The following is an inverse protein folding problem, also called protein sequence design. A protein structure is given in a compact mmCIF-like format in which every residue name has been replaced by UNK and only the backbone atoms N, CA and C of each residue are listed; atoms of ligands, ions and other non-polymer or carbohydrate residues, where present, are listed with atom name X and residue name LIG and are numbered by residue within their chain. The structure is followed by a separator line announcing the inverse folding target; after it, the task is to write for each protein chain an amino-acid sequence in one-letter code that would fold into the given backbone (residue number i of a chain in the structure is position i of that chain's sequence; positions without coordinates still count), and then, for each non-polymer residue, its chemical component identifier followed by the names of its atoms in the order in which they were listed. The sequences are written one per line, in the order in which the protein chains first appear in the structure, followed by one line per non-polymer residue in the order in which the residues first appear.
data_IF_313660788398
#
_entry.id   IF_313660788398
#
_cell.length_a   1.000
_cell.length_b   1.000
_cell.length_c   1.000
_cell.angle_alpha   90.00
_cell.angle_beta   90.00
_cell.angle_gamma   90.00
#
_symmetry.space_group_name_H-M   'P 1'
#
loop_
_entity.id
_entity.type
_entity.pdbx_description
1 polymer ?
#
# COMPACT_ATOMS: atom_id res chain seq x y z
N UNK A 1 -17.50 2.63 0.30
CA UNK A 1 -16.35 2.44 -0.15
C UNK A 1 -15.70 0.90 -0.67
N UNK A 2 -15.38 0.47 -1.95
CA UNK A 2 -14.93 -0.61 -1.89
C UNK A 2 -13.63 -0.69 -1.78
N UNK A 3 -12.65 -2.06 -1.39
CA UNK A 3 -11.46 -1.77 -1.69
C UNK A 3 -10.62 -2.24 -3.44
N UNK A 4 -9.75 -1.36 -3.42
CA UNK A 4 -9.65 -0.97 -4.97
C UNK A 4 -7.85 -0.90 -5.57
N UNK A 5 -7.73 -1.34 -6.25
CA UNK A 5 -5.59 -1.50 -6.76
C UNK A 5 -5.08 -0.13 -7.10
N UNK A 6 -6.22 0.92 -7.08
CA UNK A 6 -6.02 1.92 -7.62
C UNK A 6 -5.48 2.74 -6.68
N UNK A 7 -5.19 2.40 -5.32
CA UNK A 7 -4.14 3.24 -4.20
C UNK A 7 -4.81 4.43 -3.40
N UNK A 8 -6.38 4.66 -3.69
CA UNK A 8 -7.73 6.02 -3.79
C UNK A 8 -8.00 5.88 -2.48
N UNK A 9 -7.79 4.42 -1.88
CA UNK A 9 -8.52 4.75 -0.47
C UNK A 9 -7.37 4.01 0.46
N UNK A 10 -7.82 4.32 1.77
CA UNK A 10 -7.83 3.87 2.71
C UNK A 10 -8.99 4.15 4.04
N UNK A 11 -8.69 3.07 4.86
CA UNK A 11 -9.43 2.74 6.23
C UNK A 11 -9.54 4.19 7.13
N UNK A 12 -10.51 4.47 7.76
CA UNK A 12 -10.54 5.68 8.25
C UNK A 12 -9.15 6.26 9.29
N UNK A 13 -9.15 5.31 10.15
CA UNK A 13 -7.19 5.50 10.68
C UNK A 13 -6.06 5.57 10.27
N UNK A 14 -6.43 5.44 8.50
CA UNK A 14 -5.41 5.31 7.39
C UNK A 14 -4.96 6.26 6.85
N UNK A 15 -4.24 6.12 5.68
CA UNK A 15 -3.88 6.93 4.64
C UNK A 15 -3.42 6.61 3.39
N UNK A 16 -3.36 7.13 2.54
CA UNK A 16 -3.50 6.34 1.00
C UNK A 16 -1.44 6.71 1.62
N UNK A 17 -0.80 5.96 0.28
CA UNK A 17 0.60 5.54 0.07
C UNK A 17 1.12 7.57 -0.39
N UNK A 18 0.28 7.85 -1.35
CA UNK A 18 0.78 9.09 -1.99
C UNK A 18 0.52 9.91 -0.72
N UNK A 19 -0.10 10.58 -0.15
CA UNK A 19 -0.33 11.70 0.88
C UNK A 19 0.37 11.15 1.82
N UNK A 20 1.17 10.08 2.61
CA UNK A 20 2.12 9.52 3.86
C UNK A 20 3.57 10.07 2.94
N UNK A 21 4.00 10.04 2.32
CA UNK A 21 5.00 10.14 0.95
C UNK A 21 5.18 11.92 1.23
N UNK A 22 4.10 12.31 0.32
CA UNK A 22 3.99 13.74 0.59
C UNK A 22 4.25 14.53 1.86
N UNK A 23 3.82 13.90 3.20
CA UNK A 23 3.72 14.21 4.32
C UNK A 23 5.34 14.20 4.94
N UNK A 24 6.29 12.82 4.60
CA UNK A 24 7.56 12.33 4.71
C UNK A 24 8.28 13.86 3.89
N UNK A 25 8.15 13.99 2.93
CA UNK A 25 8.93 15.10 2.09
C UNK A 25 8.79 16.28 2.78
N UNK A 26 7.57 16.93 3.21
CA UNK A 26 7.46 17.69 4.04
C UNK A 26 8.20 18.02 5.44
N UNK A 27 8.43 16.78 5.75
CA UNK A 27 8.32 16.77 8.06
C UNK A 27 9.80 15.96 7.96
N UNK A 28 11.30 16.27 8.10
CA UNK A 28 12.79 15.92 7.43
C UNK A 28 12.73 15.64 9.37
N UNK A 29 12.10 15.89 9.78
CA UNK A 29 12.37 15.42 11.40
C UNK A 29 11.37 14.22 11.98
N UNK A 30 10.92 13.94 10.34
CA UNK A 30 10.06 11.93 10.82
C UNK A 30 11.01 11.74 9.89
N UNK A 31 11.85 9.96 10.81
CA UNK A 31 12.96 9.60 9.42
C UNK A 31 11.91 8.51 8.48
N UNK A 32 10.98 8.43 8.74
CA UNK A 32 10.35 7.33 7.66
C UNK A 32 9.01 7.23 8.48
N UNK A 33 8.58 5.51 7.75
CA UNK A 33 7.32 5.01 8.22
C UNK A 33 7.34 3.13 8.71
N UNK A 34 6.29 3.01 8.67
CA UNK A 34 6.19 1.25 8.67
C UNK A 34 4.90 1.12 8.35
N UNK A 35 4.83 0.73 6.85
CA UNK A 35 3.38 0.87 6.20
C UNK A 35 3.01 -0.94 6.94
N UNK A 36 1.70 -0.76 7.35
CA UNK A 36 0.84 -1.60 7.49
C UNK A 36 0.04 -2.20 5.99
N UNK A 37 0.25 -3.16 5.48
CA UNK A 37 1.55 -4.00 5.45
C UNK A 37 2.26 -4.50 4.84
N UNK A 38 3.05 -5.39 4.71
CA UNK A 38 4.11 -5.65 3.82
C UNK A 38 3.54 -6.73 2.82
N UNK A 39 3.04 -7.81 3.05
CA UNK A 39 1.82 -8.86 3.18
C UNK A 39 0.58 -8.87 3.57
N UNK A 40 -0.18 -9.71 3.24
CA UNK A 40 -1.56 -9.60 3.23
C UNK A 40 -1.32 -11.10 4.75
N UNK A 41 -2.29 -11.23 5.72
CA UNK A 41 -2.01 -12.11 6.51
C UNK A 41 -3.29 -12.40 6.95
N UNK A 42 -3.88 -13.34 7.68
CA UNK A 42 -5.14 -14.07 7.78
C UNK A 42 -5.84 -13.58 9.16
N UNK A 43 -6.70 -13.31 8.84
CA UNK A 43 -7.75 -12.31 9.67
C UNK A 43 -7.95 -10.80 9.09
N UNK A 44 -8.38 -9.85 9.92
CA UNK A 44 -8.29 -8.68 10.02
C UNK A 44 -8.76 -7.69 8.54
N UNK A 45 -9.82 -8.67 8.23
CA UNK A 45 -10.62 -8.58 6.71
C UNK A 45 -10.91 -7.32 6.17
N UNK A 46 -10.75 -6.14 7.02
CA UNK A 46 -11.37 -4.49 7.31
C UNK A 46 -11.05 -3.72 5.77
N UNK A 47 -12.63 -3.88 4.91
CA UNK A 47 -14.37 -3.30 5.72
C UNK A 47 -14.69 -4.82 5.46
N UNK A 48 -13.94 -5.79 4.73
CA UNK A 48 -15.27 -6.72 4.99
C UNK A 48 -15.69 -8.25 5.57
N UNK A 49 -15.89 -8.12 6.71
CA UNK A 49 -15.79 -8.99 8.31
C UNK A 49 -16.23 -10.21 7.76
N UNK A 50 -17.16 -10.78 6.36
CA UNK A 50 -17.50 -11.94 6.25
C UNK A 50 -16.29 -12.98 5.49
N UNK A 51 -14.98 -11.87 5.09
CA UNK A 51 -13.98 -12.32 4.40
C UNK A 51 -12.73 -12.89 5.58
N UNK A 52 -11.77 -13.71 4.97
CA UNK A 52 -11.08 -14.53 6.19
C UNK A 52 -9.98 -13.61 6.12
N UNK A 53 -8.63 -12.49 5.26
CA UNK A 53 -7.67 -12.46 5.14
C UNK A 53 -7.42 -10.81 4.76
N UNK A 54 -6.69 -10.13 5.27
CA UNK A 54 -6.36 -8.60 5.22
C UNK A 54 -6.63 -8.71 3.23
N UNK A 55 -6.46 -7.07 3.34
CA UNK A 55 -6.60 -6.21 2.09
C UNK A 55 -5.52 -4.87 2.42
N UNK A 56 -4.69 -4.93 3.28
CA UNK A 56 -3.95 -4.25 3.38
C UNK A 56 -2.37 -4.23 3.18
N UNK A 57 -2.12 -5.68 2.64
CA UNK A 57 -0.68 -6.10 2.46
C UNK A 57 -0.25 -5.59 0.84
N UNK A 58 0.88 -5.16 0.91
CA UNK A 58 1.32 -4.52 -0.26
C UNK A 58 1.83 -5.80 -1.41
N UNK A 59 1.82 -7.02 -0.62
CA UNK A 59 2.31 -8.01 -1.21
C UNK A 59 0.96 -8.79 -1.43
N UNK A 60 0.52 -9.68 -1.98
CA UNK A 60 -0.84 -10.45 -1.39
C UNK A 60 -0.82 -11.84 -0.60
N UNK A 61 -1.43 -12.83 -0.20
CA UNK A 61 -1.16 -14.04 0.61
C UNK A 61 -0.05 -15.31 0.09
N UNK A 62 -0.24 -14.91 -1.60
CA UNK A 62 0.06 -16.13 -1.75
C UNK A 62 1.83 -15.37 -2.50
N UNK A 63 1.96 -14.47 -2.14
CA UNK A 63 2.88 -13.86 -2.53
C UNK A 63 3.37 -12.78 -4.11
N UNK A 64 2.21 -12.63 -4.65
CA UNK A 64 1.72 -12.06 -5.52
C UNK A 64 1.54 -10.51 -5.61
N UNK A 65 2.92 -9.52 -6.06
CA UNK A 65 2.56 -8.05 -5.78
C UNK A 65 1.53 -7.47 -6.88
N UNK A 66 0.74 -6.37 -5.96
CA UNK A 66 -0.25 -5.85 -5.93
C UNK A 66 0.38 -4.76 -6.99
N UNK A 67 -0.67 -3.63 -7.25
CA UNK A 67 -0.05 -2.78 -8.14
C UNK A 67 0.38 -1.63 -7.11
N UNK A 68 0.16 -1.47 -5.79
CA UNK A 68 0.91 -0.84 -4.72
C UNK A 68 2.33 -0.82 -4.38
N UNK A 69 2.99 -2.41 -4.86
CA UNK A 69 3.92 -3.01 -4.90
C UNK A 69 5.01 -1.79 -5.51
N UNK A 70 4.35 -1.90 -6.76
CA UNK A 70 5.36 -0.65 -8.17
C UNK A 70 5.47 0.66 -7.39
N UNK A 71 4.21 1.17 -6.69
CA UNK A 71 4.61 3.01 -6.65
C UNK A 71 5.58 2.67 -4.82
N UNK A 72 5.33 1.85 -4.40
CA UNK A 72 7.06 1.80 -3.55
C UNK A 72 8.62 1.19 -4.13
N UNK A 73 7.67 0.52 -5.08
CA UNK A 73 9.32 0.33 -6.01
C UNK A 73 10.07 1.42 -6.17
N UNK A 74 9.06 1.95 -6.80
CA UNK A 74 9.72 3.49 -7.31
C UNK A 74 10.13 4.21 -6.58
N UNK A 75 9.19 4.31 -5.69
CA UNK A 75 9.79 5.53 -4.39
C UNK A 75 10.93 4.99 -3.69
N UNK A 76 10.89 3.91 -3.23
CA UNK A 76 12.46 3.23 -2.26
C UNK A 76 13.34 2.95 -3.50
N UNK A 77 13.45 2.65 -4.35
CA UNK A 77 14.49 1.83 -5.71
C UNK A 77 15.00 3.43 -6.88
N UNK A 78 14.95 4.56 -6.14
CA UNK A 78 15.03 5.65 -7.15
C UNK A 78 16.19 4.94 -8.09
N UNK A 79 17.11 4.06 -7.93
CA UNK A 79 18.62 3.86 -8.75
C UNK A 79 17.84 2.84 -10.08
N UNK A 80 16.78 2.77 -9.48
CA UNK A 80 16.06 1.20 -11.12
C UNK A 80 15.13 1.80 -11.42
N UNK A 81 14.85 2.57 -12.93
CA UNK A 81 14.22 2.73 -13.72
C UNK A 81 12.83 1.73 -13.24
N UNK A 82 11.59 2.35 -13.33
CA UNK A 82 10.40 1.58 -12.81
C UNK A 82 9.28 2.35 -13.65
N UNK A 83 8.55 1.83 -14.64
CA UNK A 83 7.44 1.68 -14.99
C UNK A 83 6.36 1.22 -14.96
N UNK A 84 5.14 1.25 -14.22
CA UNK A 84 3.81 0.52 -14.26
C UNK A 84 2.46 0.57 -14.55
N UNK A 85 2.00 0.15 -15.72
CA UNK A 85 0.83 0.79 -15.60
C UNK A 85 -0.41 -0.45 -15.54
N UNK A 86 -1.71 0.57 -14.94
CA UNK A 86 -2.59 -0.33 -14.77
C UNK A 86 -3.90 0.93 -14.99
N UNK A 87 -5.02 0.50 -15.39
CA UNK A 87 -5.37 -1.04 -15.19
C UNK A 87 -5.18 -1.92 -16.80
N UNK A 88 -5.61 -3.37 -16.31
CA UNK A 88 -5.92 -3.92 -17.55
C UNK A 88 -6.66 -3.67 -18.31
#
# INVERSE_FOLDING_TARGET
CHVSAYELHAVDFGSSAEKVFATLDEHPYVVGEFVWTGFDYLGEPTPYYSARSSYTGIVDLAGFPKDRYWLYRSRWRPDQPTAHLLPH
#
